data_IF_610945024227
#
_entry.id   IF_610945024227
#
_cell.length_a   1.000
_cell.length_b   1.000
_cell.length_c   1.000
_cell.angle_alpha   90.00
_cell.angle_beta   90.00
_cell.angle_gamma   90.00
#
_symmetry.space_group_name_H-M   'P 1'
#
loop_
_entity.id
_entity.type
_entity.pdbx_description
1 polymer ?
#
# COMPACT_ATOMS: atom_id res chain seq x y z
N UNK A 1 -14.89 3.51 -15.02
CA UNK A 1 -15.73 3.74 -13.94
C UNK A 1 -15.42 4.35 -13.34
N UNK A 2 -16.46 5.46 -13.40
CA UNK A 2 -16.35 7.67 -12.99
C UNK A 2 -16.21 7.28 -11.73
N UNK A 3 -15.57 7.79 -10.54
CA UNK A 3 -15.88 8.15 -9.77
C UNK A 3 -16.31 9.47 -9.98
N UNK A 4 -17.18 9.76 -9.72
CA UNK A 4 -17.91 11.08 -9.14
C UNK A 4 -17.66 11.28 -7.88
N UNK A 5 -16.37 11.66 -7.09
CA UNK A 5 -16.23 11.68 -6.29
C UNK A 5 -16.32 12.73 -5.62
N UNK A 6 -17.70 12.89 -4.61
CA UNK A 6 -18.25 13.94 -3.71
C UNK A 6 -17.41 14.03 -1.89
N UNK A 7 -16.53 14.45 -1.66
CA UNK A 7 -16.92 14.48 0.28
C UNK A 7 -18.18 14.93 0.52
N UNK A 8 -18.45 14.23 1.91
CA UNK A 8 -20.02 15.01 2.47
C UNK A 8 -19.43 16.19 3.04
N UNK A 9 -20.24 17.04 2.77
CA UNK A 9 -20.25 18.40 2.96
C UNK A 9 -20.35 18.60 4.75
N UNK A 10 -20.98 17.61 5.48
CA UNK A 10 -20.64 17.44 6.85
C UNK A 10 -19.33 17.18 7.51
N UNK A 11 -18.55 16.39 6.80
CA UNK A 11 -17.55 16.17 6.92
C UNK A 11 -16.54 16.94 6.88
N UNK A 12 -16.77 18.21 5.74
CA UNK A 12 -15.95 19.02 5.59
C UNK A 12 -16.48 20.28 6.39
N UNK A 13 -17.58 20.47 6.82
CA UNK A 13 -17.59 21.43 8.26
C UNK A 13 -17.49 21.22 9.05
N UNK A 14 -17.34 19.41 9.87
CA UNK A 14 -16.40 19.32 10.80
C UNK A 14 -15.10 19.22 10.90
N UNK A 15 -14.29 19.31 9.83
CA UNK A 15 -12.74 18.97 9.40
C UNK A 15 -12.62 20.86 9.84
N UNK A 16 -13.40 21.73 8.86
CA UNK A 16 -13.00 23.36 9.66
C UNK A 16 -13.39 23.31 10.63
N UNK A 17 -14.26 22.99 11.60
CA UNK A 17 -14.34 23.55 13.19
C UNK A 17 -13.64 22.97 13.84
N UNK A 18 -12.63 21.56 13.11
CA UNK A 18 -11.43 21.19 14.26
C UNK A 18 -9.99 21.93 13.30
N UNK A 19 -10.29 22.13 12.59
CA UNK A 19 -8.83 23.04 12.26
C UNK A 19 -8.05 22.16 11.41
N UNK A 20 -8.61 20.62 10.43
CA UNK A 20 -7.98 19.65 10.14
C UNK A 20 -7.93 20.21 8.83
N UNK A 21 -6.65 20.01 8.17
CA UNK A 21 -6.83 20.47 6.27
C UNK A 21 -7.15 19.10 5.77
N UNK A 22 -8.35 19.50 4.95
CA UNK A 22 -8.88 18.46 4.17
C UNK A 22 -8.38 18.14 2.98
N UNK A 23 -7.35 19.02 2.65
CA UNK A 23 -6.63 18.81 1.10
C UNK A 23 -5.81 18.22 1.35
N UNK A 24 -4.70 18.40 2.47
CA UNK A 24 -4.03 17.23 3.21
C UNK A 24 -3.98 15.99 3.80
N UNK A 25 -5.10 16.11 4.65
CA UNK A 25 -5.97 14.58 4.50
C UNK A 25 -6.22 13.70 2.90
N UNK A 26 -6.89 14.38 2.27
CA UNK A 26 -7.22 13.23 1.13
C UNK A 26 -5.90 13.06 0.62
N UNK A 27 -4.66 14.34 0.40
CA UNK A 27 -3.68 13.45 -0.51
C UNK A 27 -2.66 12.43 0.61
N UNK A 28 -3.19 12.75 1.79
CA UNK A 28 -1.93 11.69 2.52
C UNK A 28 -2.92 10.32 2.04
N UNK A 29 -4.38 9.96 1.91
CA UNK A 29 -5.07 8.98 2.03
C UNK A 29 -5.15 8.15 0.60
N UNK A 30 -4.86 9.08 -0.49
CA UNK A 30 -5.19 8.84 -1.86
C UNK A 30 -3.48 8.51 -2.27
N UNK A 31 -2.47 8.99 -1.26
CA UNK A 31 -1.04 8.34 -1.89
C UNK A 31 -0.79 7.07 -1.04
N UNK A 32 -1.85 6.87 0.02
CA UNK A 32 -1.60 5.82 0.76
C UNK A 32 -1.96 4.46 -0.17
N UNK A 33 -3.39 4.93 -0.70
CA UNK A 33 -4.14 4.03 -1.73
C UNK A 33 -3.68 3.50 -2.90
N UNK A 34 -2.82 4.67 -3.51
CA UNK A 34 -1.82 4.33 -4.60
C UNK A 34 -0.69 3.78 -4.33
N UNK A 35 -0.48 3.67 -3.02
CA UNK A 35 0.88 2.33 -2.92
C UNK A 35 0.39 1.18 -2.67
N UNK A 36 -0.33 0.77 -1.75
CA UNK A 36 -1.08 -0.21 -1.55
C UNK A 36 -1.86 -1.14 -2.64
N UNK A 37 -2.44 -0.29 -3.58
CA UNK A 37 -2.47 -0.56 -5.09
C UNK A 37 -1.42 -1.26 -6.09
N UNK A 38 -0.34 -0.43 -6.22
CA UNK A 38 0.93 -0.63 -6.57
C UNK A 38 1.38 -2.01 -6.11
N UNK A 39 1.86 -2.04 -4.90
CA UNK A 39 2.29 -2.91 -4.11
C UNK A 39 1.54 -4.25 -4.53
N UNK A 40 0.22 -4.29 -4.16
CA UNK A 40 -0.58 -5.42 -4.80
C UNK A 40 -0.32 -6.10 -6.08
N UNK A 41 -0.23 -4.57 -6.92
CA UNK A 41 0.30 -5.28 -8.41
C UNK A 41 1.68 -5.63 -8.57
N UNK A 42 2.43 -5.38 -8.21
CA UNK A 42 4.04 -5.78 -8.25
C UNK A 42 3.86 -7.17 -7.53
N UNK A 43 3.28 -7.44 -6.39
CA UNK A 43 3.40 -8.64 -6.04
C UNK A 43 2.81 -9.74 -6.74
N UNK A 44 1.84 -9.45 -7.30
CA UNK A 44 1.37 -10.29 -8.86
C UNK A 44 1.89 -10.57 -9.61
N UNK A 45 2.81 -9.73 -10.31
CA UNK A 45 3.85 -9.36 -10.77
C UNK A 45 4.80 -10.16 -10.97
N UNK A 46 5.35 -9.98 -9.56
CA UNK A 46 6.26 -10.77 -9.79
C UNK A 46 6.32 -11.98 -8.26
N UNK A 47 5.41 -12.87 -8.06
CA UNK A 47 5.01 -13.54 -7.54
C UNK A 47 5.75 -14.94 -8.26
N UNK A 48 6.15 -15.22 -9.46
CA UNK A 48 6.72 -16.56 -9.87
C UNK A 48 8.10 -15.98 -9.63
N UNK A 49 8.53 -14.95 -9.69
CA UNK A 49 10.02 -14.58 -9.53
C UNK A 49 10.19 -14.93 -8.04
N UNK A 50 9.68 -14.39 -6.98
CA UNK A 50 8.98 -14.73 -5.80
C UNK A 50 9.31 -16.36 -5.75
N UNK A 51 8.51 -17.14 -5.99
CA UNK A 51 8.37 -18.72 -5.82
C UNK A 51 9.68 -19.60 -6.52
N UNK A 52 10.27 -18.84 -7.32
CA UNK A 52 11.54 -19.67 -7.88
C UNK A 52 12.64 -19.18 -6.89
N UNK A 53 12.48 -17.83 -6.16
CA UNK A 53 13.49 -17.51 -5.54
C UNK A 53 14.07 -17.88 -4.30
N UNK A 54 12.42 -18.11 -3.85
CA UNK A 54 12.07 -19.11 -2.51
C UNK A 54 12.69 -20.63 -2.38
N UNK A 55 12.06 -21.55 -3.65
CA UNK A 55 12.77 -22.70 -3.96
C UNK A 55 13.92 -22.78 -3.77
N UNK A 56 14.58 -22.23 -4.38
CA UNK A 56 16.06 -21.75 -4.40
C UNK A 56 17.22 -21.91 -3.54
N UNK A 57 16.27 -20.89 -2.54
CA UNK A 57 17.21 -20.74 -1.20
C UNK A 57 16.90 -22.08 0.02
N UNK A 58 15.57 -22.57 -0.54
CA UNK A 58 15.53 -24.16 0.05
C UNK A 58 15.87 -24.87 -0.47
N UNK A 59 16.57 -25.32 -1.24
CA UNK A 59 17.59 -26.25 -2.21
C UNK A 59 19.03 -25.31 -1.89
N UNK A 60 19.41 -24.29 -1.73
CA UNK A 60 20.41 -23.80 -1.34
C UNK A 60 20.33 -23.39 -0.07
N UNK A 61 20.54 -23.82 1.42
CA UNK A 61 20.85 -23.08 2.73
C UNK A 61 21.67 -22.11 2.88
N UNK A 62 21.63 -21.47 3.39
CA UNK A 62 22.14 -19.55 3.49
C UNK A 62 23.25 -20.28 4.37
N UNK A 63 24.60 -20.53 4.53
CA UNK A 63 25.82 -20.46 5.20
C UNK A 63 25.96 -20.32 6.60
N UNK A 64 25.55 -18.70 6.96
CA UNK A 64 24.79 -18.82 8.48
C UNK A 64 23.28 -19.46 9.05
N UNK A 65 22.57 -19.40 8.14
CA UNK A 65 21.07 -20.27 8.76
C UNK A 65 21.18 -21.13 10.39
N UNK A 66 22.65 -21.67 10.42
CA UNK A 66 22.70 -22.59 12.00
C UNK A 66 23.33 -22.22 13.07
N UNK A 67 23.90 -20.13 13.00
CA UNK A 67 23.92 -19.17 14.09
C UNK A 67 23.30 -18.83 14.89
N UNK A 68 22.51 -19.71 16.02
CA UNK A 68 21.87 -18.73 16.71
C UNK A 68 22.53 -19.01 18.03
#
# INVERSE_FOLDING_TARGET
>A
MGAEGRIDPAMIADAQALGVDVVAACEAGLTRAIREAREAEWLEENRAAIAEWNGWVEDNPLPLADLR
#
